data_IF_115142325151
#
_entry.id   IF_115142325151
#
_cell.length_a   1.000
_cell.length_b   1.000
_cell.length_c   1.000
_cell.angle_alpha   90.00
_cell.angle_beta   90.00
_cell.angle_gamma   90.00
#
_symmetry.space_group_name_H-M   'P 1'
#
loop_
_entity.id
_entity.type
_entity.pdbx_description
1 polymer ?
#
# COMPACT_ATOMS: atom_id res chain seq x y z
N UNK A 1 17.89 31.15 14.90
CA UNK A 1 18.20 30.31 15.98
C UNK A 1 17.16 31.22 16.64
N UNK A 2 15.88 30.64 16.48
CA UNK A 2 14.54 30.66 17.77
C UNK A 2 14.01 28.96 17.42
N UNK A 3 14.55 29.04 18.43
CA UNK A 3 13.22 26.93 18.87
C UNK A 3 11.51 27.87 18.98
N UNK A 4 10.66 26.64 19.13
CA UNK A 4 9.67 26.47 19.14
C UNK A 4 9.44 26.39 20.19
N UNK A 5 8.34 26.90 21.16
CA UNK A 5 7.97 26.89 22.45
C UNK A 5 6.83 26.00 22.72
N UNK A 6 6.82 25.15 23.57
CA UNK A 6 5.80 24.15 23.41
C UNK A 6 5.13 24.46 24.97
N UNK A 7 3.72 24.88 24.66
CA UNK A 7 2.71 25.54 25.73
C UNK A 7 2.12 24.09 26.15
N UNK A 8 2.08 23.45 27.63
CA UNK A 8 0.91 22.75 28.34
C UNK A 8 -0.25 24.09 29.05
N UNK A 9 -1.30 23.59 28.64
CA UNK A 9 -1.95 24.18 29.73
C UNK A 9 -3.58 23.32 29.46
N UNK A 10 -3.26 23.00 31.32
CA UNK A 10 -4.67 21.92 31.54
C UNK A 10 -5.80 22.81 32.15
N UNK A 11 -7.33 22.38 31.95
CA UNK A 11 -7.90 22.80 32.35
C UNK A 11 -9.32 23.90 31.85
N UNK A 12 -10.40 23.11 31.32
CA UNK A 12 -12.05 23.38 31.49
C UNK A 12 -12.37 23.71 29.94
N UNK A 13 -13.00 22.25 29.75
CA UNK A 13 -14.39 22.88 28.42
C UNK A 13 -14.36 23.83 27.86
N UNK A 14 -13.76 23.66 26.39
CA UNK A 14 -14.40 24.23 25.09
C UNK A 14 -14.00 23.39 24.05
N UNK A 15 -15.03 23.03 22.99
CA UNK A 15 -14.28 22.43 21.82
C UNK A 15 -13.58 22.65 21.12
N UNK A 16 -12.54 22.85 21.07
CA UNK A 16 -11.65 23.62 20.13
C UNK A 16 -10.89 22.27 19.16
N UNK A 17 -11.45 22.47 17.64
CA UNK A 17 -10.92 21.72 16.47
C UNK A 17 -9.31 21.79 16.99
N UNK A 18 -8.40 21.12 17.41
CA UNK A 18 -7.01 21.33 16.92
C UNK A 18 -6.39 20.80 16.21
N UNK A 19 -6.50 21.41 15.01
CA UNK A 19 -5.96 21.58 13.64
C UNK A 19 -4.41 21.53 13.74
N UNK A 20 -4.16 20.01 13.90
CA UNK A 20 -2.67 19.94 13.26
C UNK A 20 -2.15 20.87 12.07
N UNK A 21 -1.60 21.86 12.34
CA UNK A 21 -0.72 22.55 11.09
C UNK A 21 -1.74 23.10 9.85
N UNK A 22 -3.11 23.42 10.00
CA UNK A 22 -3.40 24.63 9.40
C UNK A 22 -3.54 25.96 10.24
N UNK A 23 -2.81 27.09 9.65
CA UNK A 23 -2.76 28.60 10.40
C UNK A 23 -4.81 28.69 9.93
N UNK A 24 -5.34 29.07 11.22
CA UNK A 24 -6.53 30.11 11.53
C UNK A 24 -6.92 30.68 9.90
N UNK A 25 -5.96 31.55 9.71
CA UNK A 25 -6.24 32.30 8.48
C UNK A 25 -6.43 31.40 6.85
N UNK A 26 -6.05 30.17 6.74
CA UNK A 26 -6.10 29.42 5.65
C UNK A 26 -7.55 28.71 5.82
N UNK A 27 -8.05 27.89 7.10
CA UNK A 27 -9.13 27.39 6.87
C UNK A 27 -10.44 28.40 6.69
N UNK A 28 -10.15 29.84 6.89
CA UNK A 28 -11.55 30.47 6.72
C UNK A 28 -11.75 31.32 5.06
N UNK A 29 -10.52 30.78 4.38
CA UNK A 29 -10.67 31.27 2.90
C UNK A 29 -10.98 30.23 1.78
N UNK A 30 -11.42 29.06 1.88
CA UNK A 30 -11.78 28.32 1.43
C UNK A 30 -13.28 28.77 1.42
N UNK A 31 -14.00 29.51 0.84
CA UNK A 31 -14.95 30.37 -0.10
C UNK A 31 -15.26 30.01 -1.27
N UNK A 32 -16.47 29.93 -1.16
CA UNK A 32 -16.81 29.01 -2.31
C UNK A 32 -16.88 29.77 -3.68
N UNK A 33 -15.77 29.63 -5.17
CA UNK A 33 -16.26 30.51 -6.22
C UNK A 33 -17.39 30.00 -6.32
N UNK A 34 -17.98 30.71 -6.91
CA UNK A 34 -19.68 30.74 -7.78
C UNK A 34 -19.29 30.63 -8.99
N UNK A 35 -18.01 31.13 -9.42
CA UNK A 35 -17.99 31.33 -11.22
C UNK A 35 -16.53 29.93 -11.52
N UNK A 36 -16.58 29.16 -11.01
CA UNK A 36 -15.74 27.77 -11.12
C UNK A 36 -17.27 27.13 -12.04
N UNK A 37 -16.24 26.98 -13.21
CA UNK A 37 -16.89 26.28 -14.78
C UNK A 37 -16.80 24.77 -14.01
N UNK A 38 -16.84 24.06 -13.15
CA UNK A 38 -16.56 22.40 -13.02
C UNK A 38 -18.20 22.03 -12.25
N UNK A 39 -18.51 21.27 -12.90
CA UNK A 39 -20.07 20.57 -12.40
C UNK A 39 -19.48 19.98 -10.87
N UNK A 40 -18.35 19.62 -10.78
CA UNK A 40 -17.99 18.89 -9.58
C UNK A 40 -17.40 19.82 -8.46
N UNK A 41 -17.88 20.03 -6.93
CA UNK A 41 -17.12 20.74 -6.04
C UNK A 41 -16.90 19.38 -4.91
N UNK A 42 -15.82 19.21 -4.63
CA UNK A 42 -14.95 18.46 -3.84
C UNK A 42 -14.74 18.94 -2.33
N UNK A 43 -15.19 20.32 -2.48
CA UNK A 43 -14.60 20.71 -0.82
C UNK A 43 -15.54 19.76 0.43
N UNK A 44 -16.78 20.13 -0.03
CA UNK A 44 -17.42 19.28 1.08
C UNK A 44 -16.81 18.16 1.66
N UNK A 45 -16.54 17.24 0.56
CA UNK A 45 -15.80 16.20 0.51
C UNK A 45 -14.36 16.34 1.77
N UNK A 46 -13.79 16.59 1.21
CA UNK A 46 -12.67 17.11 1.37
C UNK A 46 -12.70 17.78 3.27
N UNK A 47 -12.93 18.63 3.45
CA UNK A 47 -13.92 19.12 5.03
C UNK A 47 -14.01 17.66 5.49
N UNK A 48 -15.48 17.35 5.47
CA UNK A 48 -15.92 15.98 5.50
C UNK A 48 -14.87 14.75 6.48
N UNK A 49 -14.30 14.53 5.26
CA UNK A 49 -13.05 13.61 6.03
C UNK A 49 -12.20 14.40 6.46
N UNK A 50 -11.65 15.30 6.75
CA UNK A 50 -10.92 15.46 7.36
C UNK A 50 -11.51 16.13 8.89
N UNK A 51 -12.60 16.39 8.71
CA UNK A 51 -13.29 16.37 10.26
C UNK A 51 -13.41 15.02 11.12
N UNK A 52 -13.57 14.10 10.04
CA UNK A 52 -14.16 12.65 10.89
C UNK A 52 -12.26 11.94 10.56
N UNK A 53 -11.60 12.85 10.26
CA UNK A 53 -10.01 11.65 10.07
C UNK A 53 -9.05 11.50 11.71
N UNK A 54 -8.87 10.33 12.32
CA UNK A 54 -8.08 10.35 13.62
C UNK A 54 -6.75 9.79 13.22
N UNK A 55 -5.44 10.65 13.03
CA UNK A 55 -4.39 10.48 13.11
C UNK A 55 -3.79 8.85 13.44
N UNK A 56 -2.92 7.88 12.89
CA UNK A 56 -1.89 7.08 13.41
C UNK A 56 -1.30 8.22 14.88
N UNK A 57 -0.87 7.05 15.78
CA UNK A 57 0.27 7.29 16.72
C UNK A 57 1.05 6.74 15.73
N UNK A 58 2.34 8.07 15.55
CA UNK A 58 4.07 7.74 15.09
C UNK A 58 4.16 6.38 15.87
N UNK A 59 5.23 5.44 15.34
CA UNK A 59 5.96 4.03 16.33
C UNK A 59 5.00 3.45 17.56
N UNK A 60 3.68 3.51 17.42
CA UNK A 60 3.54 2.91 18.51
C UNK A 60 3.56 1.31 18.77
N UNK A 61 3.88 0.76 19.54
CA UNK A 61 4.77 -0.58 20.38
C UNK A 61 3.43 -1.49 19.92
N UNK A 62 2.32 -1.26 20.07
CA UNK A 62 1.20 -1.90 20.18
C UNK A 62 0.33 -1.98 18.95
N UNK A 63 1.18 -1.34 17.89
CA UNK A 63 0.23 -1.43 16.67
C UNK A 63 -1.10 -1.04 16.50
N UNK A 64 -1.65 -0.39 17.24
CA UNK A 64 -3.24 -0.26 17.34
C UNK A 64 -3.84 0.29 15.92
N UNK A 65 -3.08 0.99 14.69
CA UNK A 65 -3.50 1.54 13.75
C UNK A 65 -3.74 0.30 13.13
N UNK A 66 -3.18 -0.92 12.81
CA UNK A 66 -3.60 -1.94 12.35
C UNK A 66 -4.72 -3.46 12.72
N UNK A 67 -4.65 -2.87 14.31
CA UNK A 67 -6.01 -3.52 14.75
C UNK A 67 -7.13 -3.98 14.08
N UNK A 68 -7.66 -3.02 13.88
CA UNK A 68 -8.71 -2.95 12.74
C UNK A 68 -8.40 -4.25 11.31
N UNK A 69 -7.86 -3.71 11.13
CA UNK A 69 -7.07 -4.65 9.88
C UNK A 69 -7.17 -6.00 9.87
N UNK A 70 -6.34 -6.41 11.29
CA UNK A 70 -5.92 -7.48 11.70
C UNK A 70 -7.24 -8.65 12.17
N UNK A 71 -8.26 -7.34 12.89
CA UNK A 71 -9.51 -7.95 13.54
C UNK A 71 -10.27 -8.66 12.10
N UNK A 72 -10.61 -7.74 11.21
CA UNK A 72 -11.44 -8.05 9.81
C UNK A 72 -10.83 -9.14 8.97
N UNK A 73 -9.69 -9.26 9.60
CA UNK A 73 -9.01 -10.70 8.60
C UNK A 73 -8.90 -11.75 9.28
N UNK A 74 -9.20 -11.53 10.16
CA UNK A 74 -9.33 -12.86 10.98
C UNK A 74 -10.11 -13.42 11.75
N UNK A 75 -11.35 -12.60 11.16
CA UNK A 75 -12.93 -12.71 12.12
C UNK A 75 -13.86 -14.19 11.56
N UNK A 76 -13.61 -14.03 10.30
CA UNK A 76 -13.91 -15.83 9.63
C UNK A 76 -13.51 -16.94 10.57
N UNK A 77 -12.36 -16.39 11.20
CA UNK A 77 -11.86 -17.92 12.52
C UNK A 77 -11.87 -17.86 13.77
N UNK A 78 -13.08 -16.29 14.14
CA UNK A 78 -12.81 -16.09 15.64
C UNK A 78 -13.67 -17.49 16.72
N UNK A 79 -15.08 -16.94 15.54
CA UNK A 79 -16.07 -18.02 16.56
C UNK A 79 -15.77 -19.77 16.27
N UNK A 80 -14.81 -20.26 15.54
CA UNK A 80 -14.93 -21.69 14.78
C UNK A 80 -13.30 -22.05 15.39
N UNK A 81 -12.61 -21.04 15.62
CA UNK A 81 -11.26 -21.22 15.65
C UNK A 81 -10.36 -22.24 14.24
N UNK A 82 -9.29 -22.19 14.12
CA UNK A 82 -8.63 -22.98 12.76
C UNK A 82 -8.14 -24.71 13.36
N UNK A 83 -8.51 -25.15 12.53
CA UNK A 83 -8.60 -26.87 12.75
C UNK A 83 -7.61 -27.20 11.72
N UNK A 84 -7.39 -28.86 12.30
CA UNK A 84 -5.92 -29.43 11.22
C UNK A 84 -6.94 -29.55 9.89
N UNK A 85 -8.00 -30.00 9.83
CA UNK A 85 -8.86 -29.85 8.51
C UNK A 85 -8.87 -28.87 7.51
N UNK A 86 -9.05 -27.42 8.16
CA UNK A 86 -9.15 -26.24 7.27
C UNK A 86 -7.24 -26.22 7.24
N UNK A 87 -6.22 -26.37 7.98
CA UNK A 87 -5.29 -26.20 7.43
C UNK A 87 -4.87 -27.72 6.35
N UNK A 88 -5.08 -28.45 6.42
CA UNK A 88 -4.92 -29.20 5.38
C UNK A 88 -5.48 -28.76 4.06
N UNK A 89 -6.87 -28.36 3.94
CA UNK A 89 -7.16 -27.93 3.17
C UNK A 89 -6.24 -26.35 2.21
N UNK A 90 -5.60 -25.43 3.27
CA UNK A 90 -5.14 -24.26 2.58
C UNK A 90 -3.92 -24.80 2.21
N UNK A 91 -3.01 -25.86 3.11
CA UNK A 91 -1.58 -26.02 2.36
C UNK A 91 -1.98 -26.39 0.54
N UNK A 92 -3.15 -26.52 -0.20
CA UNK A 92 -2.56 -26.65 -1.29
C UNK A 92 -3.14 -25.01 -2.51
N UNK A 93 -3.05 -24.25 -1.49
CA UNK A 93 -3.39 -22.99 -1.94
C UNK A 93 -2.12 -22.21 -1.65
N UNK A 94 -0.89 -22.40 -1.37
CA UNK A 94 -0.18 -21.55 -0.76
C UNK A 94 1.30 -22.36 -0.54
N UNK A 95 2.18 -22.26 -0.19
CA UNK A 95 3.41 -22.30 0.59
C UNK A 95 3.22 -22.25 2.21
N UNK A 96 3.18 -23.85 2.48
CA UNK A 96 3.18 -23.98 3.86
C UNK A 96 4.41 -23.60 4.89
N UNK A 97 3.94 -23.05 5.97
CA UNK A 97 5.25 -22.79 7.22
C UNK A 97 4.62 -23.66 8.27
N UNK A 98 5.96 -23.49 9.02
CA UNK A 98 5.73 -23.54 10.63
C UNK A 98 6.34 -22.92 11.20
N UNK A 99 5.75 -22.31 12.46
CA UNK A 99 7.55 -21.76 13.18
C UNK A 99 7.13 -22.18 14.88
N UNK A 100 8.47 -22.73 15.15
CA UNK A 100 8.20 -23.47 16.05
C UNK A 100 9.48 -23.53 17.42
N UNK A 101 8.90 -22.98 18.45
CA UNK A 101 10.56 -22.66 19.24
C UNK A 101 11.11 -21.24 18.69
N UNK A 102 10.49 -20.59 17.85
CA UNK A 102 11.47 -19.22 17.10
C UNK A 102 12.17 -19.57 15.87
N UNK A 103 12.18 -21.01 15.56
CA UNK A 103 12.70 -21.51 14.36
C UNK A 103 11.84 -21.59 13.25
N UNK A 104 11.89 -21.26 11.89
CA UNK A 104 10.63 -21.33 10.40
C UNK A 104 11.46 -22.91 10.21
N UNK A 105 9.86 -22.89 9.52
CA UNK A 105 10.41 -24.07 8.82
C UNK A 105 9.82 -24.10 7.56
N UNK A 106 10.19 -25.14 6.43
CA UNK A 106 8.84 -24.65 5.13
C UNK A 106 8.62 -25.76 4.67
N UNK A 107 7.82 -25.99 3.58
CA UNK A 107 7.77 -26.92 2.80
C UNK A 107 8.83 -26.85 1.49
N UNK A 108 9.23 -28.16 1.10
CA UNK A 108 9.83 -28.06 0.08
C UNK A 108 10.00 -26.91 -1.24
N UNK A 109 9.39 -27.57 -2.09
CA UNK A 109 8.51 -26.53 -2.92
C UNK A 109 7.87 -24.94 -2.61
N UNK A 110 8.28 -23.76 -3.53
CA UNK A 110 7.81 -22.40 -2.78
C UNK A 110 7.72 -22.33 -4.66
N UNK A 111 6.34 -21.71 -4.95
CA UNK A 111 5.79 -21.65 -6.26
C UNK A 111 6.51 -20.65 -7.10
N UNK A 112 6.99 -19.58 -6.05
CA UNK A 112 8.14 -18.48 -6.74
C UNK A 112 9.28 -18.32 -5.71
N UNK A 113 10.32 -18.93 -5.88
CA UNK A 113 11.75 -19.15 -4.91
C UNK A 113 12.21 -17.81 -4.56
N UNK A 114 12.12 -16.60 -5.40
CA UNK A 114 12.62 -15.49 -5.09
C UNK A 114 11.72 -15.02 -4.20
N UNK A 115 10.18 -14.76 -4.37
CA UNK A 115 9.19 -14.09 -3.56
C UNK A 115 9.26 -15.12 -2.11
N UNK A 116 9.27 -16.32 -1.42
CA UNK A 116 9.55 -16.99 -0.06
C UNK A 116 10.81 -16.38 0.20
N UNK A 117 11.92 -16.36 -0.54
CA UNK A 117 12.58 -15.87 0.38
C UNK A 117 12.62 -14.80 0.42
N UNK A 118 12.58 -13.62 -0.05
CA UNK A 118 11.92 -11.72 0.47
C UNK A 118 10.98 -11.74 1.70
N UNK A 119 9.62 -13.24 2.11
CA UNK A 119 9.40 -13.29 3.07
C UNK A 119 10.17 -13.69 3.90
N UNK A 120 10.89 -14.58 3.75
CA UNK A 120 11.50 -15.53 4.78
C UNK A 120 12.57 -14.53 5.69
N UNK A 121 13.13 -13.57 4.89
CA UNK A 121 14.33 -12.90 5.84
C UNK A 121 13.64 -11.90 6.50
N UNK A 122 12.26 -11.42 6.57
CA UNK A 122 11.31 -10.84 7.80
C UNK A 122 11.06 -11.33 8.64
N UNK A 123 10.27 -12.77 8.39
CA UNK A 123 9.96 -14.10 9.35
C UNK A 123 11.34 -14.12 10.26
N UNK A 124 12.37 -14.70 9.26
CA UNK A 124 13.20 -14.53 10.48
C UNK A 124 13.96 -13.97 11.69
N UNK A 125 13.59 -12.60 11.10
CA UNK A 125 13.42 -11.28 11.91
C UNK A 125 12.58 -11.35 13.56
N UNK A 126 11.59 -12.22 13.26
CA UNK A 126 10.33 -11.97 14.07
C UNK A 126 9.90 -13.45 15.16
N UNK A 127 10.15 -14.57 14.05
CA UNK A 127 10.08 -15.72 14.47
C UNK A 127 10.25 -16.08 16.43
N UNK A 128 11.17 -15.36 17.09
CA UNK A 128 11.69 -15.64 17.87
C UNK A 128 10.83 -15.08 18.85
N UNK A 129 9.96 -14.36 18.53
CA UNK A 129 8.55 -13.19 19.56
C UNK A 129 7.60 -13.55 19.24
N UNK A 130 7.02 -15.11 18.09
CA UNK A 130 5.79 -15.12 17.98
C UNK A 130 5.82 -17.14 18.72
N UNK A 131 4.33 -17.02 19.21
CA UNK A 131 4.50 -18.31 19.43
C UNK A 131 4.23 -19.41 18.56
N UNK A 132 4.20 -20.86 18.54
CA UNK A 132 4.33 -22.03 17.86
C UNK A 132 2.92 -21.90 16.94
N UNK A 133 3.14 -22.16 15.61
CA UNK A 133 2.30 -21.48 14.39
C UNK A 133 2.08 -22.60 13.38
N UNK A 134 1.40 -22.74 12.57
CA UNK A 134 1.45 -22.83 11.40
C UNK A 134 0.49 -22.10 10.14
N UNK A 135 0.75 -22.14 9.06
CA UNK A 135 0.08 -20.94 8.53
C UNK A 135 0.51 -21.48 6.54
N UNK A 136 0.00 -21.37 6.11
CA UNK A 136 0.31 -20.77 4.64
C UNK A 136 0.30 -19.54 3.55
N UNK A 137 1.51 -19.01 3.16
CA UNK A 137 1.60 -17.96 2.27
C UNK A 137 1.37 -18.44 0.88
N UNK A 138 0.38 -17.96 0.49
CA UNK A 138 0.65 -17.45 -0.49
C UNK A 138 1.35 -16.41 -1.44
N UNK A 139 2.22 -16.32 -2.35
CA UNK A 139 2.82 -15.54 -3.09
C UNK A 139 2.80 -15.49 -4.37
N UNK A 140 1.37 -15.51 -4.91
CA UNK A 140 0.75 -14.93 -6.20
C UNK A 140 0.82 -13.77 -5.71
N UNK A 141 0.39 -12.97 -7.29
CA UNK A 141 -0.26 -11.52 -7.09
C UNK A 141 -1.60 -11.68 -6.57
N UNK A 142 -2.67 -12.36 -6.39
CA UNK A 142 -4.16 -12.53 -6.15
C UNK A 142 -4.50 -13.97 -5.39
N UNK A 143 -5.09 -12.99 -4.06
CA UNK A 143 -5.83 -14.10 -3.33
C UNK A 143 -6.12 -15.29 -3.75
N UNK A 144 -6.94 -16.36 -3.06
CA UNK A 144 -6.80 -17.68 -3.13
C UNK A 144 -7.98 -17.84 -2.80
N UNK A 145 -8.92 -17.52 -1.69
CA UNK A 145 -10.22 -17.68 -1.36
C UNK A 145 -10.87 -17.79 -1.14
N UNK A 146 -12.28 -17.20 -2.27
CA UNK A 146 -12.94 -16.43 -2.61
C UNK A 146 -14.05 -16.99 -1.85
N UNK A 147 -14.95 -16.52 -1.40
CA UNK A 147 -16.33 -16.48 -0.40
C UNK A 147 -16.98 -17.68 -0.84
N UNK A 148 -17.39 -17.91 -1.76
CA UNK A 148 -18.08 -18.42 -2.68
C UNK A 148 -17.06 -20.23 -2.93
N UNK A 149 -16.29 -20.17 -2.85
CA UNK A 149 -15.16 -21.37 -3.51
C UNK A 149 -15.70 -22.53 -2.52
N UNK A 150 -16.26 -22.32 -1.44
CA UNK A 150 -16.49 -23.34 -0.52
C UNK A 150 -15.61 -23.68 0.55
N UNK A 151 -14.33 -23.06 0.04
CA UNK A 151 -12.85 -22.90 0.60
C UNK A 151 -12.99 -22.07 2.51
N UNK A 152 -11.73 -22.77 3.68
CA UNK A 152 -12.59 -22.08 4.51
C UNK A 152 -11.27 -21.94 5.27
N UNK A 153 -10.11 -22.47 4.79
CA UNK A 153 -9.05 -22.34 5.32
C UNK A 153 -8.08 -21.02 5.30
N UNK A 154 -7.39 -21.31 6.21
CA UNK A 154 -6.72 -19.33 6.64
C UNK A 154 -5.41 -19.57 5.29
N UNK A 155 -5.51 -18.64 4.84
CA UNK A 155 -4.82 -18.36 3.33
C UNK A 155 -3.71 -16.57 3.20
N UNK A 156 -2.90 -16.71 3.55
CA UNK A 156 -2.04 -15.47 4.05
C UNK A 156 -2.08 -14.75 2.21
N UNK A 157 -2.21 -13.85 1.74
CA UNK A 157 -2.12 -12.93 0.88
C UNK A 157 -1.37 -11.54 0.87
N UNK A 158 -0.88 -11.11 -0.31
CA UNK A 158 -0.90 -9.75 -0.58
C UNK A 158 -1.54 -8.71 -0.76
N UNK A 159 -2.85 -8.84 -1.22
CA UNK A 159 -3.66 -8.16 -1.29
C UNK A 159 -5.34 -8.83 -1.39
N UNK A 160 -5.81 -8.11 -1.18
CA UNK A 160 -7.28 -8.94 -1.05
C UNK A 160 -8.58 -7.98 -1.97
N UNK A 161 -9.43 -8.53 -2.35
CA UNK A 161 -11.33 -7.93 -2.58
C UNK A 161 -11.74 -8.02 -1.31
N UNK A 162 -13.03 -7.76 -1.24
CA UNK A 162 -14.10 -7.98 -0.37
C UNK A 162 -14.50 -9.13 -1.05
N UNK A 163 -14.57 -9.75 -1.37
CA UNK A 163 -14.92 -11.32 -2.21
C UNK A 163 -14.13 -12.41 -1.78
N UNK A 164 -13.07 -11.72 -0.86
CA UNK A 164 -11.71 -12.99 -0.57
C UNK A 164 -12.03 -12.99 0.84
N UNK A 165 -11.18 -14.37 1.38
CA UNK A 165 -11.27 -14.43 2.95
C UNK A 165 -9.52 -14.47 3.39
N UNK A 166 -8.77 -14.35 2.49
CA UNK A 166 -7.17 -14.31 2.99
C UNK A 166 -6.72 -13.19 3.65
N UNK A 167 -5.85 -13.31 4.60
CA UNK A 167 -5.34 -12.80 5.74
C UNK A 167 -4.20 -11.63 4.83
N UNK A 168 -4.41 -10.98 4.91
CA UNK A 168 -3.56 -10.09 4.39
C UNK A 168 -1.57 -10.05 4.84
N UNK A 169 -0.94 -10.03 4.11
CA UNK A 169 0.69 -9.66 4.76
C UNK A 169 1.08 -8.90 3.93
N UNK A 170 2.63 -8.55 4.60
CA UNK A 170 3.02 -7.68 3.28
C UNK A 170 3.54 -8.20 2.04
N UNK A 171 3.35 -7.58 1.08
CA UNK A 171 4.02 -8.11 -0.17
C UNK A 171 5.66 -8.13 -0.37
N UNK A 172 5.89 -9.00 -0.92
CA UNK A 172 7.63 -9.27 -1.29
C UNK A 172 8.33 -7.53 -1.50
N UNK A 173 7.66 -7.44 -2.36
CA UNK A 173 8.53 -6.08 -2.27
C UNK A 173 8.83 -5.27 -1.46
N UNK A 174 8.14 -5.10 -0.32
CA UNK A 174 8.92 -4.80 0.96
C UNK A 174 10.84 -5.30 1.36
N UNK A 175 10.94 -6.05 0.94
CA UNK A 175 12.28 -6.84 1.03
C UNK A 175 12.81 -6.98 -0.02
N UNK A 176 12.34 -7.41 -1.05
CA UNK A 176 13.41 -7.76 -2.34
C UNK A 176 14.87 -7.33 -1.98
N UNK A 177 15.58 -8.16 -2.16
CA UNK A 177 16.66 -7.99 -2.10
C UNK A 177 17.94 -8.31 -3.15
N UNK A 178 16.98 -9.50 -4.16
CA UNK A 178 17.97 -9.75 -5.09
C UNK A 178 16.74 -9.69 -6.15
N UNK A 179 17.15 -9.92 -7.47
CA UNK A 179 16.95 -10.64 -8.78
C UNK A 179 16.50 -9.61 -10.05
N UNK A 180 15.64 -10.11 -10.32
CA UNK A 180 15.24 -8.79 -11.88
C UNK A 180 14.38 -7.70 -11.18
N UNK A 181 14.46 -7.67 -10.07
CA UNK A 181 13.73 -6.29 -9.68
C UNK A 181 14.90 -5.13 -9.17
N UNK A 182 16.14 -5.84 -8.49
CA UNK A 182 17.15 -5.27 -8.26
C UNK A 182 17.40 -4.73 -9.85
N UNK A 183 17.60 -5.29 -11.02
CA UNK A 183 17.72 -5.44 -12.56
C UNK A 183 16.97 -4.35 -13.14
N UNK A 184 15.36 -4.13 -12.34
CA UNK A 184 15.08 -2.81 -13.10
C UNK A 184 14.63 -1.88 -11.70
N UNK A 185 15.59 -1.26 -11.09
CA UNK A 185 16.00 -0.52 -10.82
C UNK A 185 16.63 0.34 -11.57
N UNK A 186 16.32 1.74 -11.80
CA UNK A 186 15.88 2.40 -10.80
C UNK A 186 14.06 2.49 -11.79
N UNK A 187 13.76 1.21 -12.92
CA UNK A 187 12.75 1.36 -13.33
C UNK A 187 11.43 1.38 -12.86
N UNK A 188 11.68 0.02 -11.66
CA UNK A 188 10.62 -0.66 -11.06
C UNK A 188 10.83 -0.62 -9.69
N UNK A 189 9.54 -1.08 -8.88
CA UNK A 189 9.50 -1.13 -7.41
C UNK A 189 10.83 -1.71 -7.17
N UNK A 190 11.26 -1.10 -6.26
CA UNK A 190 12.83 -1.98 -5.24
C UNK A 190 12.23 -1.86 -3.85
N UNK A 191 13.64 -2.21 -3.01
CA UNK A 191 13.66 -2.80 -1.97
C UNK A 191 12.92 -1.33 -1.50
N UNK A 192 12.03 -1.58 -0.49
CA UNK A 192 11.37 -0.64 0.23
C UNK A 192 12.31 0.33 1.42
N UNK A 193 13.19 -0.14 1.94
CA UNK A 193 13.69 0.54 2.64
C UNK A 193 14.54 1.73 1.91
N UNK A 194 15.49 1.66 0.77
CA UNK A 194 16.14 2.34 -0.25
C UNK A 194 14.86 2.96 -0.68
N UNK A 195 14.07 2.55 -1.18
CA UNK A 195 12.94 3.54 -2.57
C UNK A 195 12.78 4.61 -1.79
N UNK A 196 11.58 4.01 -0.75
CA UNK A 196 11.68 5.76 -0.01
C UNK A 196 12.28 6.57 0.26
N UNK A 197 13.45 6.32 0.41
CA UNK A 197 14.73 7.54 1.54
C UNK A 197 15.02 8.29 -0.38
N UNK A 198 14.97 7.78 -1.54
CA UNK A 198 15.50 8.37 -2.93
C UNK A 198 14.30 8.87 -2.98
N UNK A 199 12.91 8.05 -2.54
CA UNK A 199 11.60 9.09 -3.35
C UNK A 199 11.65 10.40 -2.62
N UNK A 200 11.68 10.32 -1.02
CA UNK A 200 11.55 11.42 -0.73
C UNK A 200 12.58 12.48 -0.65
N UNK A 201 14.10 12.13 -1.26
CA UNK A 201 15.20 13.03 -1.02
C UNK A 201 15.06 13.71 -2.69
N UNK A 202 14.29 13.02 -3.98
CA UNK A 202 13.64 13.74 -5.13
C UNK A 202 12.85 14.75 -4.74
N UNK A 203 11.81 14.36 -4.11
CA UNK A 203 10.69 15.27 -3.65
C UNK A 203 10.79 16.36 -3.34
N UNK A 204 12.16 16.26 -2.68
CA UNK A 204 12.69 17.48 -1.36
C UNK A 204 13.32 18.57 -2.50
N UNK A 205 13.75 17.76 -3.69
CA UNK A 205 14.76 18.67 -4.93
C UNK A 205 13.68 19.49 -5.65
N UNK A 206 12.51 18.88 -5.55
CA UNK A 206 11.03 19.28 -6.69
C UNK A 206 9.92 20.02 -5.58
N UNK A 207 9.98 21.52 -5.50
CA UNK A 207 8.92 22.03 -5.04
C UNK A 207 7.60 21.87 -6.07
N UNK A 208 6.47 21.93 -5.40
CA UNK A 208 5.33 21.65 -5.47
C UNK A 208 4.94 22.95 -7.12
N UNK A 209 5.48 23.63 -6.97
CA UNK A 209 5.74 24.95 -8.12
C UNK A 209 6.23 24.77 -9.33
N UNK A 210 7.55 23.46 -8.87
CA UNK A 210 8.17 23.18 -10.22
C UNK A 210 7.46 22.05 -11.00
N UNK A 211 6.86 21.42 -9.95
CA UNK A 211 6.07 20.17 -10.77
C UNK A 211 5.41 20.74 -12.18
N UNK A 212 5.18 19.69 -12.75
CA UNK A 212 4.69 19.81 -14.15
C UNK A 212 3.10 19.56 -13.81
N UNK A 213 1.86 20.34 -13.94
CA UNK A 213 0.45 20.52 -13.16
C UNK A 213 -0.17 19.42 -14.60
N UNK A 214 0.33 18.46 -14.72
CA UNK A 214 -0.80 17.30 -15.63
C UNK A 214 -0.57 15.93 -14.85
N UNK A 215 -1.55 15.04 -15.65
CA UNK A 215 -1.65 13.99 -14.54
C UNK A 215 -0.79 12.70 -15.19
N UNK A 216 -0.05 11.73 -14.67
CA UNK A 216 0.72 11.05 -15.54
C UNK A 216 0.37 9.16 -15.04
N UNK A 217 0.71 8.81 -15.64
CA UNK A 217 0.96 7.08 -15.77
C UNK A 217 1.99 6.60 -16.89
N UNK A 218 2.57 5.55 -16.08
CA UNK A 218 3.40 4.51 -17.49
C UNK A 218 3.09 2.91 -16.59
N UNK A 219 2.59 2.43 -17.16
CA UNK A 219 2.51 1.03 -17.05
C UNK A 219 2.20 0.14 -18.35
N UNK A 220 1.61 -1.46 -18.09
CA UNK A 220 1.37 -2.30 -19.00
C UNK A 220 -0.02 -2.18 -18.94
N UNK A 221 -1.01 -2.37 -19.99
CA UNK A 221 -2.34 -2.86 -20.06
C UNK A 221 -3.00 -3.85 -19.40
N UNK A 222 -2.32 -3.72 -18.28
CA UNK A 222 -3.42 -5.27 -17.06
C UNK A 222 -4.50 -5.14 -16.51
N UNK A 223 -5.11 -3.76 -16.81
CA UNK A 223 -6.63 -3.56 -16.50
C UNK A 223 -7.32 -2.74 -17.46
N UNK A 224 -8.74 -2.81 -17.87
CA UNK A 224 -9.48 -1.86 -18.65
C UNK A 224 -9.20 -0.45 -18.07
N UNK A 225 -9.27 -0.26 -16.82
CA UNK A 225 -9.80 1.09 -16.05
C UNK A 225 -8.37 2.46 -16.53
N UNK A 226 -7.91 1.56 -17.20
CA UNK A 226 -6.59 2.58 -17.35
C UNK A 226 -6.66 2.93 -18.80
N UNK A 227 -7.70 2.39 -19.64
CA UNK A 227 -7.79 2.98 -20.74
C UNK A 227 -8.76 4.44 -21.16
N UNK A 228 -8.95 4.78 -19.90
CA UNK A 228 -10.01 5.89 -20.07
C UNK A 228 -8.85 7.16 -20.35
N UNK A 229 -7.89 7.01 -19.03
CA UNK A 229 -6.63 7.93 -19.11
C UNK A 229 -5.90 8.07 -20.31
N UNK A 230 -5.64 6.65 -20.93
CA UNK A 230 -4.68 7.12 -22.18
C UNK A 230 -4.69 7.43 -23.24
N UNK A 231 -6.32 7.49 -23.43
CA UNK A 231 -7.31 8.16 -24.65
C UNK A 231 -7.29 9.81 -23.98
N UNK A 232 -7.48 9.95 -22.89
CA UNK A 232 -7.60 11.70 -22.74
C UNK A 232 -6.06 11.33 -23.02
N UNK A 233 -4.95 11.11 -22.60
CA UNK A 233 -3.60 11.60 -22.96
C UNK A 233 -3.51 11.85 -24.48
N UNK A 234 -4.45 11.06 -25.45
CA UNK A 234 -4.38 11.60 -26.79
C UNK A 234 -4.85 12.46 -27.25
N UNK A 235 -5.87 12.82 -26.74
CA UNK A 235 -7.18 14.28 -26.91
C UNK A 235 -6.24 15.35 -26.21
N UNK A 236 -6.09 15.24 -25.25
CA UNK A 236 -5.58 16.07 -24.08
C UNK A 236 -4.05 16.14 -23.52
N UNK A 237 -3.04 16.33 -24.15
CA UNK A 237 -1.50 15.89 -23.51
C UNK A 237 -1.27 17.19 -22.71
N UNK A 238 -1.81 18.26 -23.00
CA UNK A 238 -1.82 19.20 -22.25
C UNK A 238 -2.12 18.91 -20.89
N UNK A 239 -3.37 18.03 -20.31
CA UNK A 239 -3.93 17.77 -19.32
C UNK A 239 -3.19 16.43 -18.45
N UNK A 240 -2.83 15.41 -19.69
CA UNK A 240 -2.74 14.16 -18.87
C UNK A 240 -1.11 13.43 -19.96
N UNK A 241 -0.07 13.12 -19.42
CA UNK A 241 1.02 11.98 -19.82
C UNK A 241 0.33 10.82 -19.61
N UNK A 242 -0.09 9.75 -20.16
CA UNK A 242 -0.67 8.15 -20.03
C UNK A 242 -0.08 7.79 -21.06
N UNK A 243 0.65 6.63 -20.77
CA UNK A 243 1.11 5.64 -22.36
C UNK A 243 1.41 4.13 -21.21
N UNK A 244 0.72 2.89 -22.00
CA UNK A 244 1.65 2.03 -22.06
C UNK A 244 2.76 1.33 -21.97
N UNK A 245 3.55 1.45 -21.64
CA UNK A 245 5.12 0.67 -21.44
C UNK A 245 5.14 -0.35 -22.25
N UNK A 246 4.28 -1.54 -21.96
CA UNK A 246 4.99 -3.13 -22.76
C UNK A 246 3.07 -3.29 -23.58
N UNK A 247 2.66 -3.18 -25.04
CA UNK A 247 1.56 -3.66 -25.56
C UNK A 247 2.11 -4.81 -26.44
N UNK A 248 1.50 -5.71 -25.86
CA UNK A 248 1.43 -7.19 -27.03
C UNK A 248 1.89 -7.47 -28.15
N UNK A 249 1.35 -6.24 -29.09
CA UNK A 249 1.99 -5.62 -30.65
C UNK A 249 2.89 -4.78 -30.68
N UNK A 250 3.56 -4.04 -30.27
CA UNK A 250 4.34 -2.65 -30.45
C UNK A 250 5.44 -3.26 -31.00
N UNK A 251 6.27 -3.01 -32.07
CA UNK A 251 7.39 -2.53 -32.17
C UNK A 251 8.37 -2.02 -31.60
N UNK A 252 7.85 -0.62 -31.30
CA UNK A 252 8.30 0.31 -30.05
C UNK A 252 7.93 0.44 -28.75
N UNK A 253 7.85 -0.27 -27.59
CA UNK A 253 7.94 -0.12 -26.52
C UNK A 253 7.99 1.29 -26.04
N UNK A 254 7.49 2.27 -25.11
CA UNK A 254 7.49 3.66 -24.39
C UNK A 254 8.18 3.26 -23.41
N UNK A 255 9.85 4.09 -23.34
CA UNK A 255 10.56 3.92 -22.77
C UNK A 255 10.48 4.10 -20.68
N UNK A 256 10.38 2.92 -20.27
CA UNK A 256 10.17 2.79 -18.70
C UNK A 256 10.91 4.08 -17.66
N UNK A 257 9.56 5.27 -17.65
CA UNK A 257 10.38 6.30 -16.25
C UNK A 257 10.49 5.56 -14.99
N UNK A 258 11.86 5.93 -14.49
CA UNK A 258 11.78 5.42 -13.13
C UNK A 258 11.04 5.72 -12.06
N UNK A 259 10.64 5.57 -10.87
CA UNK A 259 10.03 6.09 -10.27
C UNK A 259 10.28 6.86 -9.65
N UNK A 260 10.96 7.62 -9.33
CA UNK A 260 11.48 8.76 -8.87
C UNK A 260 11.64 10.02 -9.79
N UNK A 261 11.41 9.83 -11.13
CA UNK A 261 11.18 10.57 -12.42
C UNK A 261 9.34 10.90 -11.98
N UNK A 262 8.92 10.09 -11.57
CA UNK A 262 7.16 10.56 -11.49
C UNK A 262 7.50 11.72 -10.63
N UNK A 263 8.20 11.74 -9.69
CA UNK A 263 7.67 12.93 -8.41
C UNK A 263 7.88 14.43 -9.76
N UNK A 264 8.53 14.62 -10.60
CA UNK A 264 7.94 15.78 -10.97
C UNK A 264 6.73 15.87 -11.75
N UNK A 265 5.99 15.43 -11.59
CA UNK A 265 4.30 15.84 -11.70
C UNK A 265 3.45 16.03 -10.41
N UNK A 266 2.91 16.41 -10.31
CA UNK A 266 1.90 17.17 -9.57
C UNK A 266 0.58 15.99 -9.49
N UNK A 267 0.15 15.35 -10.49
CA UNK A 267 -1.09 14.25 -10.28
C UNK A 267 -0.64 12.87 -10.93
N UNK A 268 -0.43 11.91 -9.60
CA UNK A 268 0.28 10.49 -10.05
C UNK A 268 -0.78 9.62 -10.35
N UNK A 269 -1.74 8.84 -11.56
CA UNK A 269 -2.69 7.91 -11.26
C UNK A 269 -2.10 6.93 -11.05
N UNK A 270 -2.61 6.28 -10.15
CA UNK A 270 -2.56 4.77 -9.53
C UNK A 270 -3.61 3.65 -9.81
N UNK A 271 -3.56 2.93 -10.30
CA UNK A 271 -4.66 1.86 -11.30
C UNK A 271 -3.90 0.24 -10.64
N UNK A 272 -5.01 -0.84 -10.12
CA UNK A 272 -4.75 -2.39 -9.88
C UNK A 272 -3.82 -2.28 -11.15
N UNK A 273 -3.11 -3.25 -11.03
CA UNK A 273 -2.52 -4.40 -11.63
C UNK A 273 -3.43 -5.93 -11.90
N UNK A 274 -3.10 -6.85 -12.02
CA UNK A 274 -3.54 -7.75 -12.14
C UNK A 274 -4.59 -8.29 -10.37
N UNK A 275 -3.75 -7.69 -9.87
CA UNK A 275 -4.43 -7.59 -8.48
C UNK A 275 -4.10 -5.71 -7.73
N UNK A 276 -3.68 -5.65 -6.37
CA UNK A 276 -3.40 -4.42 -6.03
C UNK A 276 -1.85 -3.88 -6.61
N UNK A 277 -1.93 -2.50 -6.98
CA UNK A 277 -1.02 -1.53 -6.88
C UNK A 277 0.18 -1.50 -5.90
N UNK A 278 1.53 -2.60 -6.00
CA UNK A 278 2.39 -2.01 -5.27
C UNK A 278 2.99 -1.02 -5.80
N UNK A 279 2.57 -0.11 -6.38
CA UNK A 279 3.14 1.24 -7.03
C UNK A 279 2.58 2.71 -5.50
N UNK A 280 1.38 1.89 -5.49
CA UNK A 280 0.67 3.49 -4.43
C UNK A 280 2.04 4.23 -3.40
N UNK A 281 1.88 2.96 -2.47
CA UNK A 281 3.18 3.63 -1.25
C UNK A 281 4.51 4.20 -1.90
N UNK A 282 4.72 4.00 -3.09
CA UNK A 282 6.17 4.56 -3.68
C UNK A 282 5.69 6.29 -3.97
N UNK A 283 4.54 6.25 -5.15
CA UNK A 283 4.14 7.36 -5.20
C UNK A 283 3.61 8.47 -4.41
N UNK A 284 3.12 7.94 -3.49
CA UNK A 284 2.50 8.81 -2.49
C UNK A 284 4.20 9.61 -1.74
N UNK A 285 4.97 9.02 -1.63
CA UNK A 285 6.49 9.31 -1.30
C UNK A 285 7.02 10.60 -1.90
N UNK A 286 6.25 11.19 -3.36
CA UNK A 286 6.56 11.59 -4.40
C UNK A 286 6.58 13.58 -3.95
N UNK A 287 5.45 13.60 -2.99
CA UNK A 287 4.60 14.67 -2.46
C UNK A 287 3.93 15.23 -4.05
N UNK A 288 3.22 14.39 -4.45
CA UNK A 288 2.80 14.78 -5.24
C UNK A 288 1.24 14.08 -5.32
N UNK A 289 -0.53 14.43 -5.78
CA UNK A 289 -1.55 14.61 -5.31
C UNK A 289 -1.58 12.82 -5.95
N UNK A 290 -1.80 12.02 -5.53
CA UNK A 290 -1.94 10.01 -5.54
C UNK A 290 -3.87 10.43 -6.32
N UNK A 291 -4.15 10.17 -7.58
CA UNK A 291 -5.14 9.81 -8.12
C UNK A 291 -5.53 8.74 -7.49
N UNK A 292 -6.31 7.57 -7.09
CA UNK A 292 -6.10 6.10 -6.64
C UNK A 292 -7.95 5.91 -7.08
N UNK A 293 -7.97 5.14 -8.71
CA UNK A 293 -8.78 4.47 -9.50
C UNK A 293 -8.93 3.32 -8.68
N UNK A 294 -10.50 3.44 -8.62
CA UNK A 294 -11.20 2.33 -7.58
C UNK A 294 -10.75 1.64 -6.29
N UNK A 295 -11.46 0.86 -5.62
CA UNK A 295 -11.22 0.71 -4.17
C UNK A 295 -11.45 -0.53 -3.77
N UNK A 296 -11.41 -1.61 -4.48
CA UNK A 296 -11.91 -3.20 -4.63
C UNK A 296 -10.59 -3.45 -4.08
N UNK A 297 -9.56 -3.35 -4.33
CA UNK A 297 -7.79 -4.07 -3.76
C UNK A 297 -7.52 -3.33 -2.65
N UNK A 298 -6.86 -4.03 -1.63
CA UNK A 298 -6.56 -3.57 -0.67
C UNK A 298 -5.13 -4.28 -0.67
N UNK A 299 -4.21 -3.64 0.09
CA UNK A 299 -2.85 -4.19 0.50
C UNK A 299 -3.34 -3.55 2.62
N UNK A 300 -2.30 -4.61 3.32
CA UNK A 300 -2.70 -4.39 4.75
C UNK A 300 -2.82 -2.49 5.53
N UNK A 301 -2.12 -1.96 4.73
CA UNK A 301 -2.28 -0.54 5.50
C UNK A 301 -3.18 0.39 4.52
N UNK A 302 -4.03 -0.50 3.53
CA UNK A 302 -4.84 0.77 2.96
C UNK A 302 -6.19 1.01 3.37
N UNK A 303 -6.65 0.76 4.76
CA UNK A 303 -7.60 0.99 5.84
C UNK A 303 -7.14 2.59 6.67
N UNK A 304 -6.30 2.33 6.51
CA UNK A 304 -5.38 3.62 7.07
C UNK A 304 -5.07 4.83 6.48
N UNK A 305 -5.41 4.54 5.09
CA UNK A 305 -5.63 5.62 3.98
C UNK A 305 -6.57 6.27 3.85
N UNK A 306 -6.89 7.45 3.58
CA UNK A 306 -8.39 7.63 3.96
C UNK A 306 -8.55 9.01 2.69
N UNK A 307 -9.68 8.37 1.56
CA UNK A 307 -9.75 9.05 0.71
C UNK A 307 -10.03 11.09 1.32
N UNK A 308 -9.64 12.24 0.17
CA UNK A 308 -9.63 13.24 0.21
C UNK A 308 -8.35 13.81 1.36
N UNK A 309 -8.06 12.89 2.21
CA UNK A 309 -7.17 13.00 3.39
C UNK A 309 -5.85 13.50 2.58
N UNK A 310 -5.86 11.80 2.19
CA UNK A 310 -3.90 11.03 1.54
C UNK A 310 -4.21 10.99 0.28
N UNK A 311 -5.19 10.64 -0.72
CA UNK A 311 -5.34 10.90 -1.83
C UNK A 311 -6.45 11.00 -2.37
N UNK A 312 -6.63 11.09 -3.49
CA UNK A 312 -8.11 11.48 -4.29
C UNK A 312 -8.36 10.16 -5.05
N UNK A 313 -9.84 10.20 -4.25
CA UNK A 313 -10.75 8.85 -4.63
C UNK A 313 -11.23 9.21 -6.52
N UNK A 314 -10.72 7.78 -7.04
CA UNK A 314 -11.33 7.89 -8.71
C UNK A 314 -12.12 6.74 -9.10
N UNK A 315 -13.28 6.91 -9.34
CA UNK A 315 -13.90 5.69 -9.55
C UNK A 315 -12.91 4.70 -10.74
N UNK A 316 -13.45 3.76 -10.66
CA UNK A 316 -13.23 2.58 -11.07
C UNK A 316 -13.26 2.41 -12.66
N UNK A 317 -14.53 2.91 -13.21
CA UNK A 317 -15.50 3.33 -14.66
C UNK A 317 -15.39 4.86 -14.87
N UNK A 318 -14.81 5.79 -14.49
CA UNK A 318 -14.42 6.91 -14.52
C UNK A 318 -13.71 7.18 -16.36
N UNK A 319 -14.64 8.17 -16.94
CA UNK A 319 -14.62 8.18 -18.33
C UNK A 319 -13.27 9.76 -18.69
N UNK A 320 -13.79 9.59 -19.92
CA UNK A 320 -12.10 10.80 -20.59
C UNK A 320 -12.85 11.51 -19.71
N UNK A 321 -14.22 12.18 -19.86
CA UNK A 321 -14.51 13.88 -19.46
C UNK A 321 -14.25 14.00 -17.82
N UNK A 322 -14.70 13.26 -17.62
CA UNK A 322 -14.98 12.84 -16.05
C UNK A 322 -13.32 13.22 -15.48
N UNK A 323 -12.75 12.50 -16.04
CA UNK A 323 -11.17 12.45 -15.83
C UNK A 323 -10.52 14.11 -15.85
N UNK A 324 -11.02 14.17 -16.98
CA UNK A 324 -10.38 15.91 -17.60
C UNK A 324 -11.13 16.69 -16.89
N UNK A 325 -12.36 17.18 -16.75
CA UNK A 325 -13.17 17.74 -15.37
C UNK A 325 -12.07 17.72 -14.07
N UNK A 326 -12.15 16.11 -13.82
CA UNK A 326 -11.40 16.54 -12.44
C UNK A 326 -9.96 17.22 -12.46
N UNK A 327 -8.93 16.69 -13.25
CA UNK A 327 -7.84 17.45 -13.57
C UNK A 327 -7.33 18.77 -13.72
N UNK A 328 -8.46 19.52 -14.56
CA UNK A 328 -9.16 20.90 -14.34
C UNK A 328 -9.58 21.57 -12.96
N UNK A 329 -10.13 20.75 -12.11
CA UNK A 329 -10.46 21.63 -10.65
C UNK A 329 -9.36 21.34 -9.76
N UNK A 330 -8.54 20.24 -10.11
CA UNK A 330 -7.07 20.30 -8.99
C UNK A 330 -6.25 21.62 -9.59
N UNK A 331 -6.40 21.51 -11.16
CA UNK A 331 -5.29 22.84 -11.30
C UNK A 331 -6.22 24.23 -10.30
N UNK A 332 -6.99 24.58 -9.94
CA UNK A 332 -8.01 25.69 -9.76
C UNK A 332 -7.85 25.42 -8.31
N UNK A 333 -7.72 24.83 -7.89
CA UNK A 333 -7.45 24.31 -6.48
C UNK A 333 -6.02 23.72 -5.86
N UNK A 334 -5.16 24.20 -6.81
CA UNK A 334 -3.69 23.89 -6.56
C UNK A 334 -3.20 23.61 -5.01
N UNK A 335 -3.70 24.67 -3.83
CA UNK A 335 -3.58 24.46 -2.72
C UNK A 335 -4.25 23.35 -2.05
N UNK A 336 -4.93 23.19 -2.53
CA UNK A 336 -5.86 21.63 -1.95
C UNK A 336 -5.05 20.76 -2.53
N UNK A 337 -4.70 20.63 -3.48
CA UNK A 337 -4.17 19.15 -4.18
C UNK A 337 -2.72 18.82 -3.60
N UNK A 338 -2.11 20.37 -2.81
CA UNK A 338 -0.82 20.73 -2.31
C UNK A 338 -0.93 19.93 -0.98
N UNK A 339 -1.99 20.35 -0.57
CA UNK A 339 -1.97 19.93 0.84
C UNK A 339 -2.24 18.38 0.84
N UNK A 340 -3.22 17.46 -0.05
CA UNK A 340 -3.15 16.05 -0.04
C UNK A 340 -2.20 15.29 0.09
N UNK A 341 -1.68 15.96 -0.86
CA UNK A 341 -0.49 15.46 -1.46
C UNK A 341 0.57 15.43 -0.43
N UNK A 342 0.62 16.19 0.46
CA UNK A 342 1.69 16.27 1.37
C UNK A 342 1.23 15.51 2.56
N UNK A 343 -0.09 15.55 3.20
CA UNK A 343 -0.60 14.78 4.31
C UNK A 343 -0.22 13.06 3.41
N UNK A 344 -0.89 12.74 2.21
CA UNK A 344 -0.19 11.28 1.29
C UNK A 344 1.04 10.79 1.63
N UNK A 345 2.14 12.18 1.93
CA UNK A 345 3.46 11.47 2.03
C UNK A 345 3.85 11.43 3.00
N UNK A 346 3.27 12.85 4.30
CA UNK A 346 3.88 12.56 5.81
C UNK A 346 3.25 11.07 5.55
N UNK A 347 1.79 10.63 5.80
CA UNK A 347 1.45 9.46 6.00
C UNK A 347 2.46 7.95 6.01
N UNK A 348 2.35 8.08 4.71
CA UNK A 348 3.38 6.75 4.06
C UNK A 348 4.87 7.18 4.77
N UNK A 349 5.34 8.33 4.97
CA UNK A 349 6.85 8.47 5.25
C UNK A 349 7.02 8.22 6.86
N UNK A 350 5.77 8.57 7.53
CA UNK A 350 5.83 7.93 8.94
C UNK A 350 5.42 6.70 9.33
N UNK A 351 4.20 6.01 9.04
CA UNK A 351 3.68 5.17 9.45
C UNK A 351 3.87 3.96 8.14
N UNK A 352 4.71 3.80 7.57
CA UNK A 352 4.70 2.51 6.41
C UNK A 352 6.56 2.52 6.94
N UNK A 353 7.36 2.78 7.66
CA UNK A 353 8.38 2.57 8.09
C UNK A 353 8.53 0.78 8.35
N UNK A 354 9.81 0.26 7.64
CA UNK A 354 10.14 -1.06 8.24
C UNK A 354 9.83 -1.35 9.31
N UNK A 355 9.53 -0.81 10.70
CA UNK A 355 9.42 -1.20 11.82
C UNK A 355 7.67 -1.21 12.24
N UNK A 356 7.20 -0.56 11.19
CA UNK A 356 5.50 -0.47 11.40
C UNK A 356 5.07 -1.84 10.61
N UNK A 357 6.05 -2.44 9.46
CA UNK A 357 5.83 -3.30 8.48
C UNK A 357 5.91 -4.75 10.04
N UNK A 358 6.72 -4.98 10.00
CA UNK A 358 7.05 -5.70 11.21
C UNK A 358 6.11 -5.75 12.09
N UNK A 359 5.72 -4.50 12.69
CA UNK A 359 4.73 -4.87 13.93
C UNK A 359 3.88 -5.02 13.58
N UNK A 360 3.31 -4.89 12.12
CA UNK A 360 1.71 -5.56 11.39
C UNK A 360 2.09 -6.90 11.46
N UNK A 361 2.90 -7.25 11.11
CA UNK A 361 3.05 -9.04 10.80
C UNK A 361 3.14 -9.50 11.94
N UNK A 362 4.14 -9.40 12.66
CA UNK A 362 4.05 -9.82 14.35
C UNK A 362 2.71 -9.89 14.96
N UNK A 363 2.15 -8.59 14.81
CA UNK A 363 1.06 -8.80 15.91
C UNK A 363 -0.17 -9.42 14.63
N UNK A 364 0.01 -9.47 13.82
CA UNK A 364 -1.22 -10.54 12.77
C UNK A 364 -0.89 -11.72 13.41
N UNK A 365 0.35 -12.77 13.13
CA UNK A 365 0.71 -13.02 13.33
C UNK A 365 0.46 -14.16 14.94
N UNK A 366 0.63 -13.16 15.98
CA UNK A 366 0.30 -13.12 17.47
C UNK A 366 -1.01 -13.90 17.19
N UNK A 367 -1.83 -12.87 16.94
CA UNK A 367 -3.60 -12.78 17.00
C UNK A 367 -3.75 -14.07 16.47
N UNK A 368 -3.53 -14.68 15.29
CA UNK A 368 -3.47 -15.40 14.49
C UNK A 368 -3.60 -17.39 15.02
N UNK A 369 -2.05 -17.05 15.92
CA UNK A 369 -1.49 -18.51 16.79
C UNK A 369 -2.57 -18.98 17.67
N UNK A 370 -3.50 -17.56 18.55
CA UNK A 370 -4.56 -17.56 19.69
C UNK A 370 -5.90 -18.30 18.46
N UNK A 371 -5.64 -18.29 17.60
CA UNK A 371 -7.10 -19.05 16.83
C UNK A 371 -6.71 -20.63 16.27
N UNK A 372 -5.71 -20.93 16.75
CA UNK A 372 -5.27 -22.55 16.68
C UNK A 372 -6.35 -23.56 17.11
N UNK A 373 -7.03 -24.18 16.95
CA UNK A 373 -7.69 -25.23 18.10
C UNK A 373 -6.64 -26.86 18.83
N UNK A 374 -5.20 -26.31 17.98
CA UNK A 374 -4.64 -27.64 18.28
C UNK A 374 -2.92 -26.86 18.38
N UNK A 375 -2.33 -27.94 19.14
CA UNK A 375 -1.13 -28.19 19.59
C UNK A 375 -0.14 -28.18 18.38
N UNK A 376 0.61 -27.43 17.68
CA UNK A 376 1.08 -27.74 16.47
C UNK A 376 2.63 -28.33 16.53
N UNK A 377 2.70 -29.20 15.34
CA UNK A 377 4.17 -30.18 16.12
C UNK A 377 4.54 -30.12 14.58
N UNK A 378 5.77 -30.45 14.91
CA UNK A 378 6.64 -30.18 13.38
C UNK A 378 6.46 -31.46 12.95
N UNK A 379 6.29 -31.01 11.29
CA UNK A 379 5.99 -31.99 10.21
C UNK A 379 6.96 -32.39 9.41
N UNK A 380 7.20 -33.92 9.80
CA UNK A 380 8.59 -34.13 9.11
C UNK A 380 8.44 -33.84 7.25
N UNK A 381 10.06 -33.47 7.15
CA UNK A 381 10.17 -33.52 5.57
C UNK A 381 10.71 -31.86 5.52
N UNK A 382 9.66 -30.90 6.14
CA UNK A 382 9.92 -29.67 6.38
C UNK A 382 11.54 -28.94 5.97
N UNK A 383 11.90 -28.43 5.24
CA UNK A 383 13.38 -27.35 5.52
C UNK A 383 13.55 -26.05 6.52
N UNK A 384 14.59 -26.66 6.94
CA UNK A 384 14.35 -25.32 7.92
C UNK A 384 15.33 -23.97 7.15
N UNK A 385 14.29 -22.90 7.68
CA UNK A 385 14.92 -21.92 6.80
C UNK A 385 15.89 -20.61 8.00
N UNK A 386 17.24 -20.55 7.10
CA UNK A 386 18.53 -20.34 8.21
C UNK A 386 18.70 -18.73 7.03
N UNK A 387 18.79 -18.18 8.01
CA UNK A 387 19.67 -16.86 7.23
C UNK A 387 21.19 -17.01 6.47
N UNK A 388 21.66 -18.03 7.00
CA UNK A 388 22.79 -18.02 5.96
C UNK A 388 23.06 -18.40 4.50
N UNK A 389 21.79 -19.07 4.52
CA UNK A 389 21.93 -19.73 2.62
C UNK A 389 20.68 -18.50 1.91
N UNK A 390 19.68 -18.38 2.51
CA UNK A 390 19.00 -17.27 1.01
C UNK A 390 19.93 -16.37 1.12
N UNK A 391 20.93 -16.15 1.26
CA UNK A 391 21.83 -14.49 1.08
C UNK A 391 22.56 -15.34 -0.23
N UNK A 392 23.49 -16.78 0.45
CA UNK A 392 24.85 -16.95 -0.23
C UNK A 392 24.12 -17.97 -1.70
N UNK A 393 23.23 -18.08 -1.81
CA UNK A 393 22.33 -18.55 -3.38
C UNK A 393 22.40 -17.97 -3.96
N UNK A 394 22.52 -16.60 -3.61
CA UNK A 394 22.24 -15.23 -4.75
C UNK A 394 22.97 -14.37 -4.91
N UNK A 395 24.73 -14.46 -4.25
CA UNK A 395 25.77 -13.68 -3.75
C UNK A 395 26.72 -14.50 -5.52
N UNK A 396 26.37 -15.30 -5.90
CA UNK A 396 27.48 -15.99 -6.62
C UNK A 396 26.30 -16.89 -8.20
N UNK A 397 26.54 -15.92 -8.79
CA UNK A 397 26.81 -15.92 -10.32
C UNK A 397 26.23 -14.42 -11.16
#
# INVERSE_FOLDING_TARGET
MTQPRICFLVGALILSCTCVSCSKDKCAAIEHNPNSNTSYDFVPHILHALAIHRPCVIGDPKCLCHVATIQRDLEPYVDKGITPEMMAQSKRLGTFYQIIRGRIYRQQKCLHPKRCADVEDLLLDMASGVADLEFVLNVRDWPQVHFLSGLSGPVFSYSITNRHLDIMYPAWSFWTTTGPILQHYPHGVGRWDWMRKHLVARASELPWSAKRAIGFFRGSRSSPERDSLVRLSQRRPDLVDAQYTILATDADPVEKMPLVEHCQFKYLFNFRGVAASFRLRHILLCRSLVLHVGDQWQEFFYSQLKPWVHYVPVASDADVDELAELILYLREHDDLAEEIAERGQQFIWLHLRMEDVQCYWSKMLQEYAKLLTYKVQREPGLLEVSNKKAVQLYRGK
#
